data_IF_042580582896
#
_entry.id   IF_042580582896
#
_cell.length_a   1.000
_cell.length_b   1.000
_cell.length_c   1.000
_cell.angle_alpha   90.00
_cell.angle_beta   90.00
_cell.angle_gamma   90.00
#
_symmetry.space_group_name_H-M   'P 1'
#
loop_
_entity.id
_entity.type
_entity.pdbx_description
1 polymer ?
#
# COMPACT_ATOMS: atom_id res chain seq x y z
N UNK A 1 0.58 -1.68 26.06
CA UNK A 1 0.92 -2.32 24.62
C UNK A 1 1.03 -0.58 23.85
N UNK A 2 1.60 -0.40 22.63
CA UNK A 2 1.81 0.70 22.01
C UNK A 2 1.06 0.22 20.73
N UNK A 3 0.49 1.73 20.44
CA UNK A 3 -0.62 1.87 19.47
C UNK A 3 -0.52 1.31 18.17
N UNK A 4 -1.04 0.94 17.70
CA UNK A 4 -1.12 0.78 16.06
C UNK A 4 -1.05 1.97 15.03
N UNK A 5 -1.08 2.22 14.31
CA UNK A 5 -1.02 3.58 13.26
C UNK A 5 -1.63 3.07 12.87
N UNK A 6 -2.06 2.20 11.81
CA UNK A 6 -3.37 1.68 11.20
C UNK A 6 -3.56 0.71 11.58
N UNK A 7 -4.94 0.41 12.33
CA UNK A 7 -6.09 -0.72 13.24
C UNK A 7 -6.65 -1.20 11.63
N UNK A 8 -6.32 -2.63 11.23
CA UNK A 8 -7.02 -3.53 10.29
C UNK A 8 -7.93 -3.73 10.82
N UNK A 9 -9.45 -3.42 10.28
CA UNK A 9 -10.85 -4.18 10.44
C UNK A 9 -11.20 -4.50 9.42
N UNK A 10 -12.13 -5.34 9.98
CA UNK A 10 -13.35 -6.15 8.37
C UNK A 10 -13.50 -5.16 7.51
N UNK A 11 -13.81 -3.67 7.77
CA UNK A 11 -14.24 -2.71 6.51
C UNK A 11 -12.87 -2.37 5.67
N UNK A 12 -11.69 -2.43 5.86
CA UNK A 12 -10.90 -2.85 5.16
C UNK A 12 -10.53 -4.24 3.84
N UNK A 13 -11.40 -5.21 4.42
CA UNK A 13 -11.21 -5.94 3.29
C UNK A 13 -12.61 -5.37 1.83
N UNK A 14 -11.52 -5.83 0.63
CA UNK A 14 -12.67 -5.60 -0.46
C UNK A 14 -13.77 -6.59 -1.25
N UNK A 15 -12.69 -7.78 -0.61
CA UNK A 15 -13.48 -9.43 -0.42
C UNK A 15 -12.37 -10.25 -1.21
N UNK A 16 -10.83 -9.51 -1.84
CA UNK A 16 -10.86 -10.67 -2.70
C UNK A 16 -9.58 -11.26 -1.68
N UNK A 17 -9.47 -12.35 -0.89
CA UNK A 17 -8.89 -12.99 -0.35
C UNK A 17 -7.21 -12.99 -0.59
N UNK A 18 -6.57 -13.17 -2.09
CA UNK A 18 -5.50 -12.96 -2.26
C UNK A 18 -4.65 -11.51 -1.87
N UNK A 19 -5.36 -10.32 -2.57
CA UNK A 19 -5.44 -8.65 -2.25
C UNK A 19 -5.86 -8.65 -0.98
N UNK A 20 -6.67 -9.08 0.01
CA UNK A 20 -7.12 -8.51 1.25
C UNK A 20 -5.61 -9.16 2.24
N UNK A 21 -5.43 -10.19 1.99
CA UNK A 21 -3.95 -10.45 2.51
C UNK A 21 -2.76 -10.00 2.49
N UNK A 22 -2.75 -9.36 0.98
CA UNK A 22 -1.87 -8.16 0.49
C UNK A 22 -1.38 -7.35 1.40
N UNK A 23 -2.82 -6.45 1.24
CA UNK A 23 -2.77 -5.18 1.91
C UNK A 23 -2.79 -5.71 3.29
N UNK A 24 -3.19 -6.62 4.50
CA UNK A 24 -2.52 -6.67 5.48
C UNK A 24 -0.99 -6.92 5.33
N UNK A 25 -0.55 -7.20 4.80
CA UNK A 25 0.83 -6.74 4.89
C UNK A 25 1.55 -5.71 4.45
N UNK A 26 0.77 -5.21 3.69
CA UNK A 26 1.19 -3.86 3.67
C UNK A 26 0.72 -2.81 4.85
N UNK A 27 -0.22 -3.12 5.90
CA UNK A 27 -0.82 -2.30 7.03
C UNK A 27 0.61 -2.93 7.85
N UNK A 28 0.80 -4.09 8.49
CA UNK A 28 2.03 -4.82 8.96
C UNK A 28 3.52 -4.45 8.91
N UNK A 29 4.07 -4.13 7.32
CA UNK A 29 4.65 -3.11 6.94
C UNK A 29 5.23 -1.74 7.99
N UNK A 30 3.63 -0.77 7.33
CA UNK A 30 3.62 0.57 7.78
C UNK A 30 3.33 1.06 9.57
N UNK A 31 2.90 -0.23 10.02
CA UNK A 31 3.01 -0.44 11.82
C UNK A 31 4.04 -0.55 12.20
N UNK A 32 5.11 -1.61 11.62
CA UNK A 32 6.71 -1.86 11.59
C UNK A 32 7.50 -0.45 11.74
N UNK A 33 7.11 0.51 10.80
CA UNK A 33 8.14 1.92 10.77
C UNK A 33 7.46 2.47 12.44
N UNK A 34 6.16 2.48 11.97
CA UNK A 34 5.65 3.53 13.54
C UNK A 34 6.25 2.76 14.82
N UNK A 35 6.54 1.83 14.76
CA UNK A 35 6.88 1.08 15.70
C UNK A 35 8.71 1.48 16.20
N UNK A 36 9.33 1.62 15.19
CA UNK A 36 10.77 2.05 15.06
C UNK A 36 10.97 3.34 15.53
N UNK A 37 9.65 4.42 14.51
CA UNK A 37 9.63 5.67 15.35
C UNK A 37 9.89 5.77 16.71
N UNK A 38 8.76 5.54 17.67
CA UNK A 38 8.24 5.20 18.67
C UNK A 38 9.92 4.49 19.66
N UNK A 39 10.58 4.09 19.08
CA UNK A 39 12.09 3.48 19.27
C UNK A 39 13.11 4.87 19.05
N UNK A 40 12.74 5.99 18.60
CA UNK A 40 13.99 6.66 18.08
C UNK A 40 14.70 5.95 16.92
N UNK A 41 14.16 5.08 16.46
CA UNK A 41 14.55 4.48 15.17
C UNK A 41 14.03 4.61 13.97
N UNK A 42 13.54 5.74 13.87
CA UNK A 42 12.66 5.60 12.61
C UNK A 42 13.52 5.76 11.38
N UNK A 43 14.48 6.80 11.14
CA UNK A 43 15.77 7.24 9.94
C UNK A 43 16.22 5.83 10.12
N UNK A 44 17.22 5.06 10.64
CA UNK A 44 17.08 4.08 10.44
C UNK A 44 16.67 3.09 10.01
N UNK A 45 15.02 2.80 10.00
CA UNK A 45 14.32 2.15 9.57
C UNK A 45 13.86 1.90 8.42
N UNK A 46 14.15 3.58 8.14
CA UNK A 46 13.48 3.88 6.58
C UNK A 46 14.18 3.23 5.48
N UNK A 47 15.29 2.80 4.88
CA UNK A 47 15.93 2.10 3.97
C UNK A 47 15.24 0.41 3.73
N UNK A 48 15.65 0.02 5.23
CA UNK A 48 14.75 -1.58 5.49
C UNK A 48 12.89 -1.20 5.21
N UNK A 49 12.34 -0.62 5.67
CA UNK A 49 11.42 -0.43 5.46
C UNK A 49 10.95 -0.41 4.14
N UNK A 50 11.41 0.80 3.26
CA UNK A 50 11.56 0.69 1.44
C UNK A 50 11.41 -0.54 0.90
N UNK A 51 12.99 -0.95 1.17
CA UNK A 51 13.14 -2.46 0.50
C UNK A 51 12.22 -3.28 0.59
N UNK A 52 11.83 -3.56 1.73
CA UNK A 52 10.46 -4.41 2.02
C UNK A 52 8.96 -3.78 1.19
N UNK A 53 8.62 -2.84 1.00
CA UNK A 53 7.83 -2.06 0.29
C UNK A 53 8.07 -2.30 -1.22
N UNK A 54 8.95 -1.89 -1.67
CA UNK A 54 9.40 -1.64 -3.07
C UNK A 54 8.91 -3.54 -3.74
N UNK A 55 9.91 -4.48 -2.87
CA UNK A 55 9.59 -5.93 -3.24
C UNK A 55 8.17 -6.31 -3.45
N UNK A 56 7.48 -5.89 -2.19
CA UNK A 56 6.10 -6.27 -1.86
C UNK A 56 5.26 -5.73 -2.83
N UNK A 57 5.27 -3.85 -3.05
CA UNK A 57 4.12 -3.73 -3.94
C UNK A 57 4.48 -4.47 -5.16
N UNK A 58 5.53 -4.47 -5.86
CA UNK A 58 5.67 -4.93 -7.17
C UNK A 58 5.13 -6.29 -7.66
N UNK A 59 5.04 -7.02 -6.26
CA UNK A 59 3.93 -8.56 -6.34
C UNK A 59 2.43 -8.17 -6.24
N UNK A 60 1.99 -7.25 -5.28
CA UNK A 60 0.99 -6.69 -5.45
C UNK A 60 0.71 -6.17 -6.34
N UNK A 61 0.43 -5.40 -6.85
CA UNK A 61 0.41 -4.89 -8.16
C UNK A 61 0.69 -5.55 -9.03
N UNK A 62 1.49 -6.17 -9.80
CA UNK A 62 1.52 -7.54 -11.06
C UNK A 62 0.26 -8.44 -10.62
N UNK A 63 -0.40 -8.59 -9.17
CA UNK A 63 -1.03 -9.51 -9.08
C UNK A 63 -2.59 -8.75 -9.24
N UNK A 64 -2.74 -7.64 -9.07
CA UNK A 64 -4.00 -6.89 -8.74
C UNK A 64 -4.02 -6.52 -10.43
N UNK A 65 -3.00 -6.20 -11.46
CA UNK A 65 -3.31 -6.07 -12.71
C UNK A 65 -3.34 -7.07 -13.21
N UNK A 66 -2.87 -8.02 -13.22
CA UNK A 66 -3.23 -9.47 -13.78
C UNK A 66 -4.96 -9.87 -13.53
N UNK A 67 -5.18 -10.06 -12.68
CA UNK A 67 -6.55 -10.05 -12.13
C UNK A 67 -7.64 -8.96 -12.71
N UNK A 68 -7.19 -7.63 -12.94
CA UNK A 68 -7.74 -6.80 -13.62
C UNK A 68 -7.83 -7.17 -15.23
N UNK A 69 -6.75 -7.26 -15.34
CA UNK A 69 -6.67 -7.54 -17.11
C UNK A 69 -7.43 -8.95 -17.61
N UNK A 70 -7.66 -9.75 -16.59
CA UNK A 70 -8.26 -11.49 -16.60
C UNK A 70 -10.05 -11.07 -16.79
N UNK A 71 -10.10 -10.07 -15.67
CA UNK A 71 -11.47 -10.18 -15.47
C UNK A 71 -12.29 -9.00 -16.33
N UNK A 72 -11.44 -8.14 -17.09
CA UNK A 72 -12.09 -6.93 -18.34
C UNK A 72 -11.74 -5.73 -17.29
N UNK A 73 -11.63 -5.26 -16.12
CA UNK A 73 -11.93 -4.17 -15.61
C UNK A 73 -11.27 -2.93 -16.67
N UNK A 74 -11.95 -2.02 -16.92
CA UNK A 74 -12.72 -0.90 -17.61
C UNK A 74 -11.62 0.58 -17.61
N UNK A 75 -11.48 0.34 -16.27
CA UNK A 75 -10.22 1.47 -15.49
C UNK A 75 -8.86 0.63 -15.48
N UNK A 76 -8.45 -0.54 -16.45
CA UNK A 76 -7.05 -1.15 -16.15
C UNK A 76 -6.27 0.15 -16.24
N UNK A 77 -6.04 0.84 -17.27
CA UNK A 77 -5.39 1.82 -17.94
C UNK A 77 -4.69 2.85 -17.05
N UNK A 78 -6.12 3.71 -16.22
CA UNK A 78 -5.68 4.54 -15.34
C UNK A 78 -5.19 3.55 -13.55
N UNK A 79 -5.42 2.73 -13.24
CA UNK A 79 -4.84 1.62 -12.71
C UNK A 79 -3.46 1.61 -12.55
N UNK A 80 -3.18 1.01 -13.79
CA UNK A 80 -1.58 1.37 -14.40
C UNK A 80 -0.92 1.96 -14.12
N UNK A 81 -1.58 3.57 -14.70
CA UNK A 81 -0.69 4.19 -14.32
C UNK A 81 -1.21 4.70 -13.12
N UNK A 82 -1.33 4.88 -12.19
CA UNK A 82 -1.32 5.28 -10.79
C UNK A 82 -0.31 4.32 -9.79
N UNK A 83 -0.14 3.12 -10.04
CA UNK A 83 0.79 2.15 -9.94
C UNK A 83 2.37 2.67 -10.00
N UNK A 84 2.60 3.29 -11.30
CA UNK A 84 3.76 3.93 -12.10
C UNK A 84 4.32 5.45 -11.10
N UNK A 85 2.99 5.70 -11.02
CA UNK A 85 3.33 7.29 -10.34
C UNK A 85 3.72 7.17 -8.77
N UNK A 86 2.93 5.92 -8.10
CA UNK A 86 2.96 5.71 -6.59
C UNK A 86 4.39 4.87 -6.45
N UNK A 87 5.22 4.16 -7.18
CA UNK A 87 5.90 3.43 -6.96
C UNK A 87 7.17 5.25 -7.24
N UNK A 88 6.85 5.70 -8.30
CA UNK A 88 7.97 6.91 -7.99
C UNK A 88 7.78 8.28 -7.33
N UNK A 89 6.90 8.14 -6.62
CA UNK A 89 6.48 8.94 -5.41
C UNK A 89 7.25 8.33 -3.95
N UNK A 90 6.99 7.09 -3.97
CA UNK A 90 7.17 6.11 -2.63
C UNK A 90 9.12 6.44 -3.12
N UNK A 91 10.06 6.39 -4.03
CA UNK A 91 11.07 6.79 -4.11
C UNK A 91 12.14 8.09 -3.48
N UNK A 92 11.09 9.27 -4.26
CA UNK A 92 11.08 10.58 -3.93
C UNK A 92 10.99 10.98 -2.48
N UNK A 93 9.78 10.36 -1.81
CA UNK A 93 9.53 10.81 -0.37
C UNK A 93 10.63 10.37 0.61
N UNK A 94 11.17 8.92 0.24
CA UNK A 94 12.39 8.19 0.99
C UNK A 94 13.20 9.00 1.08
N UNK A 95 14.01 9.97 -0.43
CA UNK A 95 14.76 9.99 -0.21
C UNK A 95 14.33 11.49 0.61
N UNK A 96 13.82 12.47 0.45
CA UNK A 96 13.47 13.45 1.55
C UNK A 96 13.20 13.13 3.02
N UNK A 97 12.78 12.12 3.28
CA UNK A 97 13.08 11.42 4.54
C UNK A 97 14.58 11.26 5.07
N UNK A 98 15.36 10.88 4.08
CA UNK A 98 16.37 10.72 4.85
C UNK A 98 17.19 11.62 4.58
N UNK A 99 16.66 12.48 3.89
CA UNK A 99 17.94 14.12 3.59
C UNK A 99 17.33 15.06 4.84
N UNK A 100 16.23 15.09 5.12
CA UNK A 100 15.91 15.66 6.11
C UNK A 100 15.71 15.12 7.59
N UNK A 101 16.41 13.71 7.67
CA UNK A 101 16.04 13.06 9.00
C UNK A 101 14.64 12.96 9.46
N UNK A 102 14.10 12.87 9.14
CA UNK A 102 12.39 13.02 9.33
C UNK A 102 11.94 12.03 8.76
N UNK A 103 11.67 10.46 9.45
CA UNK A 103 10.14 9.22 9.14
C UNK A 103 9.19 9.77 9.03
N UNK A 104 8.64 11.07 9.90
CA UNK A 104 7.23 11.15 9.43
C UNK A 104 6.49 11.85 8.43
N UNK A 105 7.66 12.02 7.13
CA UNK A 105 7.42 12.33 5.85
C UNK A 105 7.34 11.41 5.11
N UNK A 106 7.75 9.90 5.37
CA UNK A 106 7.51 8.64 5.02
C UNK A 106 6.13 8.14 5.41
N UNK A 107 5.78 8.29 6.31
CA UNK A 107 5.07 7.49 7.17
C UNK A 107 3.94 7.85 6.73
N UNK A 108 3.65 9.19 6.57
CA UNK A 108 2.52 9.83 6.54
C UNK A 108 2.10 9.64 5.08
N UNK A 109 2.96 9.37 4.31
CA UNK A 109 3.01 9.08 2.86
C UNK A 109 2.60 7.87 2.45
N UNK A 110 3.02 7.14 2.92
CA UNK A 110 2.41 5.47 3.20
C UNK A 110 0.93 5.43 4.22
N UNK A 111 0.27 5.93 4.87
CA UNK A 111 -0.73 6.03 5.42
C UNK A 111 -1.77 6.91 4.59
N UNK A 112 -1.64 7.94 3.94
CA UNK A 112 -2.31 8.26 2.55
C UNK A 112 -2.24 7.13 1.14
N UNK A 113 -1.19 6.56 1.06
CA UNK A 113 -1.37 5.19 0.23
C UNK A 113 -2.41 4.83 0.51
N UNK A 114 -1.79 3.72 1.69
CA UNK A 114 -3.18 2.99 1.61
C UNK A 114 -4.86 3.18 2.12
N UNK A 115 -4.72 4.64 2.30
CA UNK A 115 -5.93 5.24 2.76
C UNK A 115 -6.32 5.29 1.58
N UNK A 116 -6.01 6.11 0.18
CA UNK A 116 -6.70 6.59 -0.84
C UNK A 116 -6.18 5.92 -2.24
N UNK A 117 -5.38 4.54 -2.01
CA UNK A 117 -5.26 3.94 -3.03
C UNK A 117 -5.43 2.40 -3.00
N UNK A 118 -4.90 2.01 -1.82
CA UNK A 118 -5.03 0.42 -1.39
C UNK A 118 -6.61 0.30 -1.02
N UNK A 119 -7.34 0.96 0.00
CA UNK A 119 -8.15 1.10 0.66
C UNK A 119 -9.53 1.81 -0.36
N UNK A 120 -9.27 2.30 -1.43
CA UNK A 120 -10.68 3.37 -2.32
C UNK A 120 -10.29 2.74 -3.61
N UNK A 121 -9.01 2.95 -4.28
CA UNK A 121 -9.11 2.29 -6.04
C UNK A 121 -9.64 1.39 -6.14
N UNK A 122 -8.79 0.11 -5.12
CA UNK A 122 -8.62 -1.16 -5.23
C UNK A 122 -10.39 -1.56 -4.85
N UNK A 123 -11.20 -1.15 -4.38
CA UNK A 123 -12.47 -1.40 -3.99
C UNK A 123 -13.19 -1.25 -5.72
N UNK A 124 -13.38 -0.22 -6.46
CA UNK A 124 -13.83 -0.25 -7.37
C UNK A 124 -13.15 -1.53 -8.38
N UNK A 125 -12.42 -1.88 -8.14
CA UNK A 125 -12.29 -3.16 -8.98
C UNK A 125 -12.98 -4.23 -8.31
N UNK A 126 -12.94 -4.33 -6.87
CA UNK A 126 -13.57 -5.52 -6.11
C UNK A 126 -14.98 -5.27 -6.60
N UNK A 127 -15.62 -4.19 -6.44
CA UNK A 127 -17.13 -3.52 -7.26
C UNK A 127 -17.70 -3.81 -8.77
N UNK A 128 -16.38 -4.02 -9.49
CA UNK A 128 -16.73 -5.00 -10.88
C UNK A 128 -16.94 -6.18 -11.18
N UNK A 129 -16.02 -6.65 -10.10
CA UNK A 129 -16.27 -8.24 -10.02
C UNK A 129 -16.88 -8.35 -9.26
N UNK A 130 -17.74 -8.17 -8.63
CA UNK A 130 -19.44 -7.76 -7.81
C UNK A 130 -20.70 -7.71 -8.62
N UNK A 131 -19.81 -6.77 -9.96
CA UNK A 131 -21.12 -6.54 -11.21
C UNK A 131 -21.16 -7.67 -11.77
N UNK A 132 -20.28 -8.34 -11.96
CA UNK A 132 -19.45 -9.36 -13.44
C UNK A 132 -20.00 -10.45 -12.68
N UNK A 133 -20.43 -11.26 -11.47
CA UNK A 133 -20.50 -12.43 -10.94
C UNK A 133 -19.57 -12.94 -10.80
N UNK A 134 -18.77 -12.61 -10.59
CA UNK A 134 -17.09 -13.09 -10.31
C UNK A 134 -16.81 -13.39 -8.53
N UNK A 135 -17.36 -12.33 -7.64
CA UNK A 135 -17.51 -12.07 -6.33
C UNK A 135 -19.50 -11.65 -5.93
#
# INVERSE_FOLDING_TARGET
MKDLYIVWSKDNEIGIPIIDEQHRVAVGTINSLFYFMQMKRGVAALRPTLNVLEQYTKIHFETEEELMKLHGFRDLDAHLLLHRDLQSQAHEILHEGIVNNDATIVLNFLKEWWLDHINKQDRKFAEHLRHTGVL
#
